data_IF_015932976146
#
_entry.id   IF_015932976146
#
_cell.length_a   1.000
_cell.length_b   1.000
_cell.length_c   1.000
_cell.angle_alpha   90.00
_cell.angle_beta   90.00
_cell.angle_gamma   90.00
#
_symmetry.space_group_name_H-M   'P 1'
#
loop_
_entity.id
_entity.type
_entity.pdbx_description
1 polymer ?
#
# COMPACT_ATOMS: atom_id res chain seq x y z
N UNK A 1 7.73 -17.91 -27.07
CA UNK A 1 8.20 -16.37 -27.75
C UNK A 1 8.69 -16.14 -28.56
N UNK A 2 9.96 -16.29 -28.86
CA UNK A 2 11.07 -15.78 -29.61
C UNK A 2 10.57 -16.49 -30.90
N UNK A 3 10.17 -17.25 -31.00
CA UNK A 3 9.43 -18.44 -31.89
C UNK A 3 8.09 -17.76 -32.40
N UNK A 4 7.12 -17.26 -31.83
CA UNK A 4 6.25 -16.26 -31.92
C UNK A 4 6.15 -15.31 -32.14
N UNK A 5 7.34 -14.16 -32.47
CA UNK A 5 7.44 -13.31 -32.47
C UNK A 5 8.36 -13.56 -34.33
N UNK A 6 9.16 -14.23 -34.25
CA UNK A 6 9.79 -14.96 -35.74
C UNK A 6 8.36 -15.08 -36.87
N UNK A 7 7.50 -15.79 -35.99
CA UNK A 7 5.97 -16.33 -36.91
C UNK A 7 5.26 -15.25 -37.63
N UNK A 8 5.35 -14.16 -36.14
CA UNK A 8 4.43 -12.80 -36.61
C UNK A 8 5.14 -11.90 -37.58
N UNK A 9 6.55 -12.43 -37.35
CA UNK A 9 7.25 -11.79 -38.73
C UNK A 9 7.23 -11.78 -39.95
N UNK A 10 7.29 -13.25 -40.03
CA UNK A 10 6.82 -13.87 -41.56
C UNK A 10 5.41 -13.63 -42.09
N UNK A 11 4.24 -13.66 -40.91
CA UNK A 11 3.01 -13.15 -41.53
C UNK A 11 2.80 -12.02 -41.26
N UNK A 12 3.07 -11.42 -42.72
CA UNK A 12 2.22 -9.46 -43.20
C UNK A 12 1.28 -9.56 -42.51
N UNK A 13 0.44 -9.92 -41.48
CA UNK A 13 -0.48 -8.98 -40.60
C UNK A 13 -0.09 -7.67 -40.77
N UNK A 14 -0.97 -7.08 -41.30
CA UNK A 14 -1.27 -5.29 -41.49
C UNK A 14 -2.38 -5.54 -40.26
N UNK A 15 -1.62 -5.13 -39.22
CA UNK A 15 -2.67 -4.36 -38.45
C UNK A 15 -2.91 -3.29 -38.42
N UNK A 16 -4.46 -2.71 -38.37
CA UNK A 16 -4.15 -1.01 -38.54
C UNK A 16 -3.61 -0.26 -37.76
N UNK A 17 -3.27 0.96 -38.39
CA UNK A 17 -2.76 1.99 -37.26
C UNK A 17 -3.25 2.50 -36.01
N UNK A 18 -4.75 2.39 -36.42
CA UNK A 18 -5.94 2.98 -35.30
C UNK A 18 -5.21 1.65 -33.50
N UNK A 19 -4.85 0.71 -33.57
CA UNK A 19 -4.58 -0.34 -32.68
C UNK A 19 -2.99 -0.02 -32.16
N UNK A 20 -2.31 1.18 -32.83
CA UNK A 20 -1.27 1.76 -32.26
C UNK A 20 -1.77 2.44 -31.21
N UNK A 21 -2.46 3.45 -31.90
CA UNK A 21 -2.97 4.68 -30.86
C UNK A 21 -3.51 4.36 -29.71
N UNK A 22 -4.93 2.91 -29.74
CA UNK A 22 -5.32 2.35 -28.35
C UNK A 22 -4.06 1.51 -27.54
N UNK A 23 -3.19 1.18 -27.81
CA UNK A 23 -2.19 0.66 -27.12
C UNK A 23 -1.59 2.16 -26.41
N UNK A 24 -0.76 2.73 -26.98
CA UNK A 24 -0.25 4.09 -26.61
C UNK A 24 -0.93 4.96 -25.73
N UNK A 25 -2.23 4.93 -26.50
CA UNK A 25 -3.52 5.77 -25.30
C UNK A 25 -3.78 4.79 -23.76
N UNK A 26 -3.64 3.42 -23.91
CA UNK A 26 -4.17 2.54 -23.02
C UNK A 26 -2.94 2.60 -21.93
N UNK A 27 -1.66 2.89 -22.56
CA UNK A 27 0.04 3.11 -21.54
C UNK A 27 -0.19 4.49 -21.22
N UNK A 28 -0.67 5.35 -21.69
CA UNK A 28 -0.67 7.04 -21.27
C UNK A 28 -2.17 6.95 -19.97
N UNK A 29 -2.83 6.12 -20.04
CA UNK A 29 -4.01 6.04 -19.28
C UNK A 29 -3.57 5.51 -17.75
N UNK A 30 -2.73 4.33 -18.09
CA UNK A 30 -1.67 3.46 -16.93
C UNK A 30 -0.97 4.30 -16.06
N UNK A 31 0.46 4.28 -17.09
CA UNK A 31 1.18 5.94 -16.63
C UNK A 31 0.88 6.48 -15.55
N UNK A 32 -0.42 7.56 -16.38
CA UNK A 32 -0.60 8.51 -15.14
C UNK A 32 -1.70 8.32 -13.75
N UNK A 33 -2.47 6.89 -14.30
CA UNK A 33 -2.75 6.53 -12.66
C UNK A 33 -1.76 5.59 -11.87
N UNK A 34 -0.52 4.95 -12.36
CA UNK A 34 0.80 4.68 -11.61
C UNK A 34 1.14 5.99 -10.81
N UNK A 35 1.11 7.26 -11.59
CA UNK A 35 1.78 8.34 -11.02
C UNK A 35 0.99 8.92 -9.68
N UNK A 36 -0.15 9.14 -10.08
CA UNK A 36 -1.23 9.09 -9.12
C UNK A 36 -1.22 8.94 -7.42
N UNK A 37 -1.21 7.27 -7.54
CA UNK A 37 -0.80 6.59 -6.72
C UNK A 37 0.28 6.21 -6.03
N UNK A 38 1.29 6.53 -6.64
CA UNK A 38 2.55 6.96 -6.07
C UNK A 38 3.32 7.77 -5.33
N UNK A 39 2.32 9.21 -5.81
CA UNK A 39 2.29 10.82 -5.41
C UNK A 39 1.27 10.36 -4.23
N UNK A 40 0.26 9.60 -4.19
CA UNK A 40 -0.35 9.56 -2.79
C UNK A 40 0.22 9.01 -2.42
N UNK A 41 1.15 7.97 -2.29
CA UNK A 41 1.67 6.96 -1.35
C UNK A 41 2.56 8.26 -0.50
N UNK A 42 3.45 8.51 -1.23
CA UNK A 42 4.91 9.62 -0.87
C UNK A 42 4.11 10.75 -0.01
N UNK A 43 2.73 11.38 -0.35
CA UNK A 43 2.26 12.55 0.62
C UNK A 43 1.70 11.82 2.01
N UNK A 44 1.38 10.63 2.14
CA UNK A 44 1.05 9.94 3.21
C UNK A 44 2.07 9.74 3.74
N UNK A 45 3.46 9.02 3.40
CA UNK A 45 4.32 8.69 4.14
C UNK A 45 5.80 9.58 3.47
N UNK A 46 6.04 10.53 3.75
CA UNK A 46 7.01 11.27 3.07
C UNK A 46 8.48 10.11 3.05
N UNK A 47 8.59 9.27 4.32
CA UNK A 47 9.43 8.62 4.14
C UNK A 47 10.12 7.41 2.64
N UNK A 48 8.73 7.57 1.90
CA UNK A 48 8.71 6.56 0.45
C UNK A 48 8.98 7.69 -0.82
N UNK A 49 10.13 8.26 -0.49
CA UNK A 49 10.44 9.28 -1.36
C UNK A 49 10.87 8.82 -2.86
N UNK A 50 11.58 7.24 -2.67
CA UNK A 50 11.67 6.57 -3.84
C UNK A 50 10.54 5.79 -5.06
N UNK A 51 9.41 6.04 -3.95
CA UNK A 51 8.29 5.77 -4.67
C UNK A 51 7.87 6.70 -5.71
N UNK A 52 7.91 8.64 -5.20
CA UNK A 52 7.88 9.44 -5.66
C UNK A 52 8.49 9.55 -7.08
N UNK A 53 9.34 9.85 -7.09
CA UNK A 53 10.42 9.27 -8.14
C UNK A 53 10.66 7.92 -9.32
N UNK A 54 10.14 6.77 -8.80
CA UNK A 54 9.19 6.00 -9.36
C UNK A 54 8.14 6.54 -10.48
N UNK A 55 7.38 7.31 -10.02
CA UNK A 55 5.98 7.42 -9.94
C UNK A 55 6.85 8.59 -10.92
N UNK A 56 7.55 9.38 -10.92
CA UNK A 56 7.88 10.72 -12.15
C UNK A 56 8.99 10.19 -13.39
N UNK A 57 8.94 8.83 -13.23
CA UNK A 57 9.77 8.00 -14.43
C UNK A 57 8.22 7.85 -15.17
N UNK A 58 7.04 6.62 -14.89
CA UNK A 58 5.88 6.90 -15.74
C UNK A 58 5.62 7.94 -16.10
N UNK A 59 5.07 9.24 -15.07
CA UNK A 59 4.94 10.39 -15.84
C UNK A 59 5.77 11.27 -16.55
N UNK A 60 6.98 10.92 -17.00
CA UNK A 60 7.88 11.73 -17.75
C UNK A 60 7.72 10.41 -19.09
N UNK A 61 7.63 9.31 -18.97
CA UNK A 61 7.09 8.62 -20.17
C UNK A 61 5.92 8.63 -20.81
N UNK A 62 5.15 9.56 -20.42
CA UNK A 62 3.23 9.83 -21.01
C UNK A 62 3.84 11.40 -21.99
N UNK A 63 5.00 11.74 -21.55
CA UNK A 63 5.27 12.96 -22.52
C UNK A 63 5.38 12.15 -23.41
N UNK A 64 6.21 11.53 -23.97
CA UNK A 64 6.98 10.53 -25.21
C UNK A 64 5.57 9.92 -25.84
N UNK A 65 4.47 9.67 -24.88
CA UNK A 65 3.11 8.94 -25.46
C UNK A 65 2.31 9.42 -26.24
N UNK A 66 2.60 11.08 -25.55
CA UNK A 66 1.66 11.97 -26.14
C UNK A 66 2.21 12.28 -27.57
N UNK A 67 3.51 12.66 -27.69
CA UNK A 67 4.05 13.09 -28.81
C UNK A 67 4.12 11.82 -30.14
N UNK A 68 4.04 10.70 -30.08
CA UNK A 68 3.92 9.35 -30.84
C UNK A 68 2.74 9.33 -30.93
N UNK A 69 1.46 9.66 -30.17
CA UNK A 69 0.07 10.20 -30.75
C UNK A 69 0.25 11.28 -31.72
N UNK A 70 0.72 12.12 -31.45
CA UNK A 70 0.47 13.42 -32.60
C UNK A 70 1.33 13.40 -33.34
N UNK A 71 2.19 12.44 -33.37
CA UNK A 71 2.42 12.18 -35.01
C UNK A 71 2.04 11.26 -35.57
N UNK A 72 1.48 10.28 -34.92
CA UNK A 72 0.03 9.23 -35.78
C UNK A 72 -1.05 10.05 -36.35
N UNK A 73 -1.18 10.75 -35.61
CA UNK A 73 -2.60 11.78 -35.60
C UNK A 73 -2.27 12.63 -36.94
N UNK A 74 -0.94 12.76 -37.02
CA UNK A 74 -0.14 13.36 -38.33
C UNK A 74 -0.15 12.78 -39.76
N UNK A 75 0.00 11.17 -39.45
CA UNK A 75 0.08 10.47 -40.40
C UNK A 75 -1.40 10.31 -41.42
N UNK A 76 -2.32 10.60 -40.49
CA UNK A 76 -3.51 10.07 -40.59
C UNK A 76 -4.15 11.40 -41.84
N UNK A 77 -3.63 12.34 -41.32
CA UNK A 77 -4.30 13.84 -42.02
C UNK A 77 -3.49 14.22 -42.98
N UNK A 78 -2.12 14.46 -42.87
CA UNK A 78 -1.13 15.27 -43.60
C UNK A 78 -0.53 13.93 -44.62
N UNK A 79 -0.11 12.83 -44.69
CA UNK A 79 0.29 12.24 -45.85
C UNK A 79 1.36 12.23 -45.33
N UNK A 80 2.39 12.57 -44.09
CA UNK A 80 3.36 12.15 -44.24
C UNK A 80 4.52 11.07 -44.54
N UNK A 81 5.78 10.99 -45.37
CA UNK A 81 6.30 9.82 -45.54
C UNK A 81 6.61 8.91 -44.44
N UNK A 82 6.30 7.59 -44.32
CA UNK A 82 6.28 6.65 -43.12
C UNK A 82 7.50 6.20 -42.49
N UNK A 83 8.89 6.98 -43.29
CA UNK A 83 9.98 6.28 -43.18
C UNK A 83 10.60 7.83 -41.95
N UNK A 84 10.11 8.81 -41.93
CA UNK A 84 10.50 9.99 -41.08
C UNK A 84 9.43 9.73 -39.70
N UNK A 85 8.39 9.32 -39.79
CA UNK A 85 7.29 8.63 -39.18
C UNK A 85 7.96 7.98 -38.17
N UNK A 86 8.11 6.88 -38.63
CA UNK A 86 9.10 5.32 -38.24
C UNK A 86 10.31 6.20 -36.99
N UNK A 87 11.04 6.56 -37.72
CA UNK A 87 12.19 7.08 -37.00
C UNK A 87 11.75 8.22 -36.37
N UNK A 88 11.56 9.16 -35.65
CA UNK A 88 10.75 9.37 -34.95
C UNK A 88 9.93 8.98 -33.51
N UNK A 89 9.34 8.05 -34.40
CA UNK A 89 8.36 7.24 -33.15
C UNK A 89 9.69 6.44 -32.43
N UNK A 90 10.58 5.93 -33.31
CA UNK A 90 11.91 5.30 -32.38
C UNK A 90 12.50 6.12 -31.61
N UNK A 91 12.99 7.49 -32.02
CA UNK A 91 13.82 8.57 -30.94
C UNK A 91 12.91 8.47 -29.82
N UNK A 92 11.42 9.00 -29.87
CA UNK A 92 10.62 8.88 -28.82
C UNK A 92 10.32 7.91 -27.25
N UNK A 93 10.74 6.26 -28.46
CA UNK A 93 10.59 4.72 -28.09
C UNK A 93 12.49 5.07 -26.94
N UNK A 94 13.14 5.28 -27.30
CA UNK A 94 14.64 5.41 -26.96
C UNK A 94 15.03 6.65 -25.24
N UNK A 95 14.28 7.47 -25.90
CA UNK A 95 14.14 8.64 -24.74
C UNK A 95 13.12 8.16 -23.45
N UNK A 96 11.94 7.48 -24.05
CA UNK A 96 11.04 6.83 -23.09
C UNK A 96 11.55 5.54 -22.02
N UNK A 97 12.61 4.77 -22.83
CA UNK A 97 13.49 4.23 -22.44
C UNK A 97 14.35 4.78 -21.39
N UNK A 98 14.93 5.55 -21.60
CA UNK A 98 16.16 5.98 -20.57
C UNK A 98 15.59 6.43 -19.37
N UNK A 99 14.67 7.70 -19.85
CA UNK A 99 14.01 7.74 -18.64
C UNK A 99 13.21 7.09 -17.70
N UNK A 100 12.97 5.83 -17.78
CA UNK A 100 12.15 5.12 -16.87
C UNK A 100 13.80 4.27 -16.54
N UNK A 101 14.77 3.76 -17.06
CA UNK A 101 16.03 3.42 -16.47
C UNK A 101 16.34 4.49 -15.72
N UNK A 102 16.49 5.87 -16.12
CA UNK A 102 17.33 7.09 -14.53
C UNK A 102 16.14 7.17 -13.79
N UNK A 103 15.14 7.17 -13.63
CA UNK A 103 13.88 6.91 -12.68
C UNK A 103 14.25 5.82 -11.32
N UNK A 104 14.58 5.08 -12.30
CA UNK A 104 14.43 3.49 -11.47
C UNK A 104 15.93 3.53 -10.57
N UNK A 105 16.75 3.59 -11.50
CA UNK A 105 18.51 4.10 -10.72
C UNK A 105 18.34 4.94 -9.45
N UNK A 106 17.64 6.17 -9.76
CA UNK A 106 17.71 6.90 -8.96
C UNK A 106 16.29 6.55 -7.49
N UNK A 107 15.75 6.04 -7.98
CA UNK A 107 14.75 5.30 -7.15
C UNK A 107 15.42 4.36 -6.02
N UNK A 108 16.31 3.29 -6.58
CA UNK A 108 17.06 2.47 -6.42
C UNK A 108 18.37 3.15 -5.20
N UNK A 109 18.66 4.25 -5.40
CA UNK A 109 19.88 5.07 -5.01
C UNK A 109 19.14 5.55 -3.24
N UNK A 110 18.27 5.80 -3.21
CA UNK A 110 17.25 6.33 -2.09
C UNK A 110 16.88 4.72 -1.01
N UNK A 111 16.73 3.99 -2.01
CA UNK A 111 16.07 2.68 -0.93
C UNK A 111 17.68 2.17 -0.83
N UNK A 112 18.74 2.67 -1.34
CA UNK A 112 19.93 1.97 -0.58
C UNK A 112 19.82 2.74 0.45
N UNK A 113 20.00 4.20 0.05
CA UNK A 113 20.46 5.31 1.71
C UNK A 113 19.38 4.89 2.91
N UNK A 114 17.96 4.48 2.46
CA UNK A 114 16.97 4.40 3.69
C UNK A 114 17.30 2.62 4.20
N UNK A 115 17.84 1.64 3.24
CA UNK A 115 18.79 0.36 4.37
C UNK A 115 19.39 1.09 4.82
N UNK A 116 20.33 1.79 4.98
CA UNK A 116 21.35 2.34 5.46
C UNK A 116 21.23 2.81 6.73
N UNK A 117 20.24 3.62 7.25
CA UNK A 117 19.04 4.01 8.33
C UNK A 117 19.85 5.68 7.74
N UNK A 118 19.96 6.06 6.40
CA UNK A 118 20.44 7.49 6.69
C UNK A 118 19.27 8.28 5.78
N UNK A 119 18.74 9.55 6.84
CA UNK A 119 17.60 9.89 6.82
C UNK A 119 17.65 10.62 5.52
N UNK A 120 16.61 11.14 4.72
CA UNK A 120 16.93 11.96 3.32
C UNK A 120 17.19 13.29 4.32
N UNK A 121 18.01 14.27 3.58
CA UNK A 121 17.64 15.76 4.00
C UNK A 121 17.86 16.57 2.81
N UNK A 122 17.58 17.85 3.43
CA UNK A 122 17.07 18.88 1.77
C UNK A 122 17.62 19.16 0.75
N UNK A 123 19.18 18.64 0.94
CA UNK A 123 19.60 18.16 -0.03
C UNK A 123 18.71 16.93 -1.33
N UNK A 124 18.29 15.91 -0.44
CA UNK A 124 17.52 14.68 -0.91
C UNK A 124 16.12 15.29 -1.89
N UNK A 125 15.87 16.16 -1.56
CA UNK A 125 14.51 16.86 -1.87
C UNK A 125 15.32 17.74 -3.01
N UNK A 126 15.98 18.35 -3.33
CA UNK A 126 17.04 19.00 -4.30
C UNK A 126 17.16 17.92 -5.42
N UNK A 127 17.81 16.94 -5.11
CA UNK A 127 17.55 15.62 -6.15
C UNK A 127 16.89 15.41 -7.01
N UNK A 128 15.28 15.14 -6.35
CA UNK A 128 13.98 14.80 -6.67
C UNK A 128 13.67 16.34 -7.79
N UNK A 129 14.05 17.57 -7.49
CA UNK A 129 13.42 18.39 -8.45
C UNK A 129 14.48 18.11 -9.27
N UNK A 130 15.94 18.21 -9.31
CA UNK A 130 16.61 17.85 -9.99
C UNK A 130 16.06 17.03 -11.64
N UNK A 131 15.58 15.96 -10.47
CA UNK A 131 15.46 14.37 -11.68
C UNK A 131 13.95 15.27 -12.34
N UNK A 132 13.16 15.50 -11.73
CA UNK A 132 11.95 16.16 -12.43
C UNK A 132 12.36 17.03 -13.78
N UNK A 133 13.46 18.14 -13.39
CA UNK A 133 13.90 18.47 -14.66
C UNK A 133 14.77 18.47 -15.76
N UNK A 134 15.31 16.93 -15.12
CA UNK A 134 15.93 16.27 -15.79
C UNK A 134 15.47 15.29 -16.93
N UNK A 135 13.88 14.67 -16.40
CA UNK A 135 13.15 14.21 -16.93
C UNK A 135 12.22 14.96 -18.26
N UNK A 136 12.18 15.88 -17.94
CA UNK A 136 11.90 17.20 -18.94
C UNK A 136 12.53 17.77 -19.54
N UNK A 137 13.86 17.71 -19.57
CA UNK A 137 14.92 18.04 -20.58
C UNK A 137 15.50 17.38 -21.84
N UNK A 138 15.24 15.90 -21.12
CA UNK A 138 15.51 14.90 -21.67
C UNK A 138 13.93 14.78 -23.09
N UNK A 139 12.36 15.28 -21.94
CA UNK A 139 11.84 15.11 -23.45
C UNK A 139 11.78 16.19 -24.25
N UNK A 140 12.18 17.25 -23.99
CA UNK A 140 12.67 18.63 -25.39
C UNK A 140 14.05 18.34 -25.75
N UNK A 141 14.88 17.49 -25.57
CA UNK A 141 16.11 17.12 -26.55
C UNK A 141 15.49 15.98 -27.23
N UNK A 142 14.64 14.90 -27.12
CA UNK A 142 13.97 14.10 -27.78
C UNK A 142 13.68 15.16 -28.77
N UNK A 143 12.18 15.91 -28.54
CA UNK A 143 12.58 16.53 -29.44
C UNK A 143 12.60 17.12 -30.69
N UNK A 144 13.67 18.27 -30.03
CA UNK A 144 15.16 18.96 -30.83
C UNK A 144 15.62 17.50 -31.80
N UNK A 145 15.97 16.17 -31.26
CA UNK A 145 16.31 15.38 -31.90
C UNK A 145 15.95 14.34 -33.04
N UNK A 146 14.42 14.72 -33.12
CA UNK A 146 13.29 14.20 -34.08
C UNK A 146 13.09 14.89 -35.28
N UNK A 147 12.49 14.71 -35.98
CA UNK A 147 11.94 15.14 -37.40
C UNK A 147 12.15 16.99 -37.47
N UNK A 148 11.36 17.41 -36.40
CA UNK A 148 10.89 19.00 -36.09
C UNK A 148 12.11 19.79 -36.25
N UNK A 149 13.55 19.16 -36.00
CA UNK A 149 14.65 20.07 -36.49
C UNK A 149 15.30 19.20 -37.16
N UNK A 150 15.40 19.36 -38.70
CA UNK A 150 16.45 18.63 -39.65
C UNK A 150 17.33 18.82 -39.44
N UNK A 151 18.45 19.72 -39.19
CA UNK A 151 19.46 20.18 -38.69
C UNK A 151 20.25 19.19 -37.77
N UNK A 152 19.58 18.57 -36.51
CA UNK A 152 20.11 17.97 -35.93
C UNK A 152 19.87 16.73 -35.58
N UNK A 153 18.44 16.08 -36.62
CA UNK A 153 17.73 14.94 -36.42
C UNK A 153 18.73 13.75 -36.44
N UNK A 154 18.43 12.85 -35.17
CA UNK A 154 19.01 11.71 -35.16
C UNK A 154 18.18 10.45 -35.94
N UNK A 155 19.27 9.89 -36.68
CA UNK A 155 18.63 8.64 -37.46
C UNK A 155 18.95 7.15 -36.70
N UNK A 156 17.67 6.75 -36.55
CA UNK A 156 18.46 5.46 -35.75
C UNK A 156 17.83 4.44 -36.33
N UNK A 157 16.96 4.70 -37.38
CA UNK A 157 16.47 3.09 -38.44
C UNK A 157 17.49 3.55 -39.43
N UNK A 158 18.34 2.81 -39.84
CA UNK A 158 19.17 2.43 -40.75
C UNK A 158 18.38 1.35 -41.89
N UNK A 159 19.17 2.44 -43.29
CA UNK A 159 18.48 1.77 -44.58
C UNK A 159 19.47 0.63 -45.00
N UNK A 160 19.07 -0.38 -45.03
CA UNK A 160 19.89 -1.48 -45.21
C UNK A 160 20.21 -1.88 -46.61
N UNK A 161 21.79 -1.99 -46.89
CA UNK A 161 22.22 -1.99 -47.88
C UNK A 161 21.37 -2.56 -49.21
N UNK A 162 21.04 -1.43 -50.27
CA UNK A 162 20.30 -2.42 -51.09
C UNK A 162 18.56 -2.62 -51.22
N UNK A 163 18.29 -3.03 -49.97
CA UNK A 163 17.00 -3.04 -49.92
C UNK A 163 15.98 -2.37 -49.09
N UNK A 164 15.00 -1.99 -49.82
CA UNK A 164 14.22 -0.99 -48.61
C UNK A 164 13.85 -1.96 -47.40
N UNK A 165 14.36 -2.16 -46.30
CA UNK A 165 14.44 -2.38 -45.32
C UNK A 165 14.47 -1.53 -44.36
N UNK A 166 14.23 -1.41 -43.17
CA UNK A 166 14.49 -0.83 -42.15
C UNK A 166 14.74 -1.35 -40.96
N UNK A 167 15.86 -1.03 -40.83
CA UNK A 167 16.39 -1.88 -39.30
C UNK A 167 16.95 -0.72 -38.47
N UNK A 168 16.17 -1.13 -37.22
CA UNK A 168 17.01 -0.65 -36.32
C UNK A 168 18.60 -0.20 -36.01
N UNK A 169 19.43 1.22 -35.63
CA UNK A 169 20.65 0.78 -34.90
C UNK A 169 21.30 -0.28 -34.04
N UNK A 170 21.47 -1.06 -34.16
CA UNK A 170 21.93 -1.81 -33.18
C UNK A 170 22.62 -1.59 -32.18
N UNK A 171 23.69 -0.71 -32.49
CA UNK A 171 24.07 0.05 -31.18
C UNK A 171 23.46 0.92 -30.25
N UNK A 172 22.42 1.34 -30.51
CA UNK A 172 21.19 2.04 -29.56
C UNK A 172 20.87 0.98 -29.03
N UNK A 173 20.24 -0.25 -29.50
CA UNK A 173 19.19 -1.34 -28.98
C UNK A 173 20.12 -1.90 -28.00
N UNK A 174 21.31 -2.12 -28.50
CA UNK A 174 22.67 -2.63 -27.66
C UNK A 174 22.95 -1.80 -26.35
N UNK A 175 23.18 -0.29 -26.16
CA UNK A 175 22.86 0.42 -25.63
C UNK A 175 21.29 0.36 -23.71
N UNK A 176 20.48 0.51 -24.90
CA UNK A 176 18.85 0.25 -23.95
C UNK A 176 19.09 -1.65 -23.37
N UNK A 177 19.37 -2.48 -24.01
CA UNK A 177 19.51 -3.90 -23.40
C UNK A 177 20.74 -3.84 -22.29
N UNK A 178 21.73 -3.31 -22.16
CA UNK A 178 22.48 -2.83 -21.27
C UNK A 178 21.85 -2.02 -20.57
N UNK A 179 21.52 -1.28 -20.80
CA UNK A 179 21.10 -0.59 -19.47
C UNK A 179 19.74 -1.06 -18.54
N UNK A 180 19.40 -1.99 -19.10
CA UNK A 180 17.67 -2.74 -18.37
C UNK A 180 18.55 -3.72 -17.62
N UNK A 181 19.12 -4.22 -18.30
CA UNK A 181 19.77 -4.88 -17.61
C UNK A 181 20.83 -5.23 -16.05
N UNK A 182 21.26 -3.71 -16.33
CA UNK A 182 22.18 -3.29 -15.32
C UNK A 182 21.04 -2.90 -14.61
N UNK A 183 19.75 -2.16 -14.34
CA UNK A 183 19.04 -1.64 -14.03
C UNK A 183 18.50 -2.68 -12.95
N UNK A 184 18.13 -3.78 -14.07
CA UNK A 184 17.46 -5.03 -13.17
C UNK A 184 18.10 -5.79 -12.02
N UNK A 185 19.66 -5.94 -12.36
CA UNK A 185 20.52 -6.72 -11.86
C UNK A 185 20.84 -5.42 -10.33
N UNK A 186 20.79 -4.22 -10.61
CA UNK A 186 21.17 -3.41 -8.98
C UNK A 186 19.62 -3.25 -8.62
N UNK A 187 18.21 -3.54 -9.36
CA UNK A 187 17.50 -3.80 -8.39
C UNK A 187 17.25 -5.02 -7.21
N UNK A 188 17.74 -6.09 -7.79
CA UNK A 188 17.98 -7.86 -7.07
C UNK A 188 18.67 -7.42 -6.48
N UNK A 189 19.89 -7.02 -6.18
CA UNK A 189 20.79 -7.01 -5.09
C UNK A 189 20.78 -5.76 -4.28
N UNK A 190 20.45 -4.33 -4.57
CA UNK A 190 19.87 -3.47 -3.68
C UNK A 190 18.53 -3.92 -2.86
N UNK A 191 17.36 -4.15 -3.57
CA UNK A 191 15.86 -4.36 -2.70
C UNK A 191 15.94 -6.20 -2.32
N UNK A 192 16.72 -6.83 -2.80
CA UNK A 192 16.44 -8.42 -2.26
C UNK A 192 15.12 -8.76 -2.47
N UNK A 193 14.86 -7.80 -3.43
CA UNK A 193 13.12 -8.36 -3.93
C UNK A 193 12.15 -8.40 -2.68
N UNK A 194 12.23 -7.98 -1.33
CA UNK A 194 11.62 -8.21 0.01
C UNK A 194 10.58 -7.45 -0.40
N UNK A 195 10.05 -6.34 -0.91
CA UNK A 195 8.85 -5.69 -0.90
C UNK A 195 8.38 -5.85 -2.52
N UNK A 196 6.94 -5.79 -1.96
CA UNK A 196 5.81 -6.29 -3.16
C UNK A 196 6.08 -5.24 -4.66
N UNK A 197 6.42 -4.21 -3.92
CA UNK A 197 6.86 -2.86 -5.00
C UNK A 197 7.94 -3.24 -6.12
N UNK A 198 9.00 -3.78 -5.48
CA UNK A 198 10.39 -4.15 -5.83
C UNK A 198 10.16 -5.36 -6.94
N UNK A 199 9.24 -6.16 -6.45
CA UNK A 199 8.98 -7.43 -7.37
C UNK A 199 8.62 -6.82 -8.72
N UNK A 200 7.15 -6.37 -8.60
CA UNK A 200 6.47 -5.61 -9.60
C UNK A 200 7.52 -4.61 -10.48
N UNK A 201 8.42 -4.15 -9.88
CA UNK A 201 9.30 -2.93 -10.80
C UNK A 201 10.47 -3.54 -11.37
N UNK A 202 11.26 -4.97 -11.18
CA UNK A 202 11.58 -6.44 -11.08
C UNK A 202 11.04 -6.78 -12.34
N UNK A 203 9.91 -7.19 -12.45
CA UNK A 203 8.75 -7.20 -13.91
C UNK A 203 9.15 -6.79 -14.51
N UNK A 204 8.63 -5.21 -14.68
CA UNK A 204 9.26 -4.26 -15.32
C UNK A 204 10.09 -4.38 -16.46
N UNK A 205 11.20 -4.23 -15.54
CA UNK A 205 12.46 -4.33 -16.25
C UNK A 205 13.13 -5.79 -16.81
N UNK A 206 12.32 -6.95 -16.44
CA UNK A 206 12.49 -7.73 -17.20
C UNK A 206 11.65 -8.22 -18.68
N UNK A 207 10.26 -7.05 -18.71
CA UNK A 207 9.48 -7.50 -19.52
C UNK A 207 10.31 -6.30 -20.75
N UNK A 208 11.07 -4.94 -20.39
CA UNK A 208 11.28 -4.18 -20.62
C UNK A 208 12.58 -4.91 -21.35
N UNK A 209 13.23 -5.79 -20.94
CA UNK A 209 15.03 -6.19 -21.39
C UNK A 209 14.27 -6.76 -22.42
N UNK A 210 13.16 -8.04 -22.27
CA UNK A 210 12.68 -9.03 -23.06
C UNK A 210 12.40 -7.95 -24.26
N UNK A 211 11.27 -7.04 -24.48
CA UNK A 211 10.90 -6.56 -25.66
C UNK A 211 11.92 -5.72 -25.90
N UNK A 212 13.21 -5.06 -25.88
CA UNK A 212 14.46 -4.68 -26.60
C UNK A 212 15.36 -6.09 -26.74
N UNK A 213 15.52 -7.15 -26.40
CA UNK A 213 16.00 -8.03 -27.10
C UNK A 213 15.13 -8.71 -28.39
N UNK A 214 13.96 -8.59 -28.50
CA UNK A 214 13.36 -8.89 -29.63
C UNK A 214 13.59 -7.49 -30.75
N UNK A 215 13.53 -6.86 -30.28
CA UNK A 215 13.85 -5.26 -31.39
C UNK A 215 15.24 -5.64 -31.75
N UNK A 216 16.26 -5.98 -30.81
CA UNK A 216 17.33 -5.81 -31.40
C UNK A 216 18.01 -7.07 -32.34
N UNK A 217 16.87 -8.09 -32.27
CA UNK A 217 17.24 -9.17 -33.36
C UNK A 217 16.45 -9.12 -34.34
N UNK A 218 16.06 -8.63 -34.46
CA UNK A 218 14.98 -7.96 -35.90
C UNK A 218 15.44 -7.72 -37.05
N UNK A 219 15.78 -8.13 -38.22
CA UNK A 219 16.25 -7.35 -39.37
C UNK A 219 15.57 -6.78 -39.90
N UNK A 220 14.38 -6.60 -39.59
CA UNK A 220 13.22 -5.32 -40.40
C UNK A 220 12.26 -5.11 -39.52
N UNK A 221 12.03 -3.73 -40.13
CA UNK A 221 11.43 -2.91 -38.71
C UNK A 221 9.72 -3.54 -38.76
N UNK A 222 9.00 -4.23 -38.11
CA UNK A 222 7.71 -4.84 -38.46
C UNK A 222 7.11 -4.55 -37.37
N UNK A 223 5.60 -3.93 -38.00
CA UNK A 223 4.44 -3.32 -36.31
C UNK A 223 3.99 -4.06 -35.93
N UNK A 224 4.00 -5.65 -36.39
CA UNK A 224 3.56 -6.89 -35.47
C UNK A 224 4.23 -7.14 -34.12
N UNK A 225 5.68 -6.92 -34.72
CA UNK A 225 6.31 -7.08 -33.14
C UNK A 225 6.82 -6.06 -32.74
N UNK A 226 6.40 -4.69 -32.66
CA UNK A 226 6.35 -3.97 -32.24
C UNK A 226 5.18 -3.82 -30.74
N UNK A 227 3.80 -4.42 -31.52
CA UNK A 227 2.22 -4.45 -31.17
C UNK A 227 2.46 -5.24 -30.15
N UNK A 228 2.94 -6.61 -30.10
CA UNK A 228 3.44 -7.82 -29.34
C UNK A 228 4.42 -6.62 -27.49
N UNK A 229 5.53 -6.06 -28.15
CA UNK A 229 5.99 -5.26 -27.65
C UNK A 229 5.20 -4.40 -25.95
N UNK A 230 4.50 -3.77 -26.80
CA UNK A 230 3.64 -2.97 -26.40
C UNK A 230 2.31 -3.75 -25.36
N UNK A 231 1.98 -4.80 -26.14
CA UNK A 231 1.33 -5.85 -25.21
C UNK A 231 1.63 -6.54 -23.83
N UNK A 232 2.92 -6.59 -24.23
CA UNK A 232 3.89 -6.71 -22.63
C UNK A 232 3.95 -5.91 -21.91
N UNK A 233 4.31 -4.70 -22.79
CA UNK A 233 4.73 -3.65 -21.54
C UNK A 233 3.51 -3.17 -21.03
N UNK A 234 2.11 -3.10 -21.13
CA UNK A 234 0.61 -2.74 -20.69
C UNK A 234 0.40 -4.06 -19.97
N UNK A 235 0.42 -4.76 -19.88
CA UNK A 235 0.46 -6.26 -19.07
C UNK A 235 1.24 -6.05 -17.59
N UNK A 236 2.42 -5.47 -17.80
CA UNK A 236 3.42 -5.63 -16.30
C UNK A 236 3.05 -4.22 -15.93
N UNK A 237 2.56 -3.33 -16.65
CA UNK A 237 2.19 -2.01 -16.33
C UNK A 237 1.02 -1.86 -15.23
N UNK A 238 0.05 -2.79 -15.66
CA UNK A 238 -0.98 -3.09 -15.31
C UNK A 238 -0.97 -4.23 -13.89
N UNK A 239 -0.14 -5.05 -14.01
CA UNK A 239 0.82 -5.79 -12.79
C UNK A 239 1.27 -4.84 -11.67
N UNK A 240 1.95 -3.70 -12.21
CA UNK A 240 2.40 -2.51 -11.08
C UNK A 240 1.05 -1.93 -10.43
N UNK A 241 -0.16 -1.53 -11.11
CA UNK A 241 -1.05 -1.30 -10.74
C UNK A 241 -1.95 -2.32 -9.20
N UNK A 242 -2.11 -3.59 -10.11
CA UNK A 242 -2.31 -3.97 -8.82
C UNK A 242 -1.59 -4.33 -7.21
N UNK A 243 -0.49 -3.68 -7.77
CA UNK A 243 0.53 -4.15 -6.60
C UNK A 243 0.64 -2.84 -5.81
N UNK A 244 0.38 -1.54 -6.24
CA UNK A 244 0.09 -0.59 -5.95
C UNK A 244 -1.28 -0.33 -4.69
N UNK A 245 -2.37 -1.14 -5.68
CA UNK A 245 -3.87 -1.36 -4.54
C UNK A 245 -3.83 -2.20 -3.78
N UNK A 246 -2.96 -3.25 -3.67
CA UNK A 246 -2.46 -4.56 -2.60
C UNK A 246 -1.80 -3.67 -1.62
N UNK A 247 -0.55 -3.00 -1.41
CA UNK A 247 0.00 -1.88 -0.41
C UNK A 247 -1.21 -1.19 -0.45
N UNK A 248 -1.71 0.07 -0.96
CA UNK A 248 -2.78 0.72 -0.24
C UNK A 248 -3.61 -0.12 0.51
N UNK A 249 -4.66 -1.16 0.08
CA UNK A 249 -5.28 -1.81 0.70
C UNK A 249 -4.71 -2.66 2.13
N UNK A 250 -3.72 -2.79 2.35
CA UNK A 250 -2.79 -3.18 3.78
C UNK A 250 -2.83 -2.55 4.49
N UNK A 251 -2.33 -1.01 3.67
CA UNK A 251 -2.45 -0.37 4.27
C UNK A 251 -3.46 0.75 5.45
N UNK A 252 -4.52 0.68 4.79
CA UNK A 252 -5.85 0.97 5.15
C UNK A 252 -6.24 0.46 5.97
N UNK A 253 -6.02 -1.33 5.77
CA UNK A 253 -6.27 -2.42 6.87
C UNK A 253 -5.45 -2.35 8.35
N UNK A 254 -4.22 -1.99 8.37
CA UNK A 254 -3.79 -1.64 9.30
C UNK A 254 -3.97 -0.68 10.08
N UNK A 255 -4.17 0.47 9.37
CA UNK A 255 -5.01 2.15 9.77
C UNK A 255 -6.10 1.74 10.88
N UNK A 256 -7.01 0.77 10.47
CA UNK A 256 -8.47 0.63 10.71
C UNK A 256 -8.01 -0.65 12.02
N UNK A 257 -7.10 -1.47 12.26
CA UNK A 257 -6.87 -2.41 13.07
C UNK A 257 -6.12 -1.35 14.31
N UNK A 258 -5.16 -0.64 13.50
CA UNK A 258 -4.66 0.53 14.78
C UNK A 258 -5.65 1.06 15.58
N UNK A 259 -6.72 1.38 14.80
CA UNK A 259 -7.77 2.35 15.18
C UNK A 259 -8.86 1.85 16.13
N UNK A 260 -9.06 0.43 15.96
CA UNK A 260 -9.73 0.02 16.92
C UNK A 260 -9.57 -1.06 17.79
N UNK A 261 -8.19 -1.17 17.98
CA UNK A 261 -7.97 -1.67 19.24
C UNK A 261 -6.82 -0.73 20.28
N UNK A 262 -6.85 -1.17 21.56
CA UNK A 262 -6.03 -0.23 22.36
C UNK A 262 -4.79 -0.91 22.18
N UNK A 263 -3.49 -0.26 21.78
CA UNK A 263 -1.88 -0.33 21.73
C UNK A 263 -1.15 -1.10 23.12
N UNK A 264 -1.71 -1.17 24.19
CA UNK A 264 -1.09 -1.49 25.12
C UNK A 264 -2.04 -3.61 25.61
N UNK A 265 -3.20 -3.38 25.09
CA UNK A 265 -3.03 -4.62 25.65
C UNK A 265 -3.81 -5.58 24.37
N UNK A 266 -4.32 -4.74 23.22
CA UNK A 266 -4.87 -5.17 22.13
C UNK A 266 -6.22 -5.70 22.18
N UNK A 267 -7.15 -5.75 23.05
CA UNK A 267 -8.56 -5.73 22.92
C UNK A 267 -8.91 -4.43 22.37
N UNK A 268 -10.04 -4.30 22.62
CA UNK A 268 -11.09 -3.43 21.79
C UNK A 268 -10.66 -2.00 22.15
N UNK A 269 -10.79 -0.59 21.61
CA UNK A 269 -10.44 0.70 22.37
C UNK A 269 -12.22 1.29 22.42
N UNK A 270 -11.88 2.16 23.17
CA UNK A 270 -13.77 3.25 23.52
C UNK A 270 -14.21 3.30 22.26
N UNK A 271 -13.41 3.58 21.15
CA UNK A 271 -14.28 4.55 19.98
C UNK A 271 -15.48 3.02 19.65
N UNK A 272 -14.63 1.83 19.10
CA UNK A 272 -15.01 0.95 18.88
C UNK A 272 -16.25 0.37 19.85
N UNK A 273 -15.96 0.15 21.22
CA UNK A 273 -17.17 -0.35 21.82
C UNK A 273 -18.37 0.47 22.14
N UNK A 274 -18.10 1.84 21.55
CA UNK A 274 -19.14 2.36 21.65
C UNK A 274 -20.23 2.55 19.91
N UNK A 275 -19.22 2.56 19.08
CA UNK A 275 -19.53 2.18 17.86
C UNK A 275 -20.74 0.79 17.57
N UNK A 276 -19.83 -0.22 18.29
CA UNK A 276 -20.66 -1.26 18.67
C UNK A 276 -22.07 -1.33 19.61
N UNK A 277 -21.95 -0.89 20.46
CA UNK A 277 -22.83 -0.47 21.72
C UNK A 277 -24.07 0.15 20.38
N UNK A 278 -23.50 1.21 20.38
CA UNK A 278 -24.64 1.99 19.40
C UNK A 278 -25.74 0.53 18.71
N UNK A 279 -24.76 0.40 17.47
CA UNK A 279 -25.29 -0.56 16.40
C UNK A 279 -26.11 -1.66 16.58
N UNK A 280 -26.10 -2.10 17.87
CA UNK A 280 -26.52 -3.32 18.80
C UNK A 280 -28.22 -2.69 19.28
N UNK A 281 -28.45 -1.70 19.85
CA UNK A 281 -28.95 -0.87 20.18
C UNK A 281 -30.33 -0.12 18.86
N UNK A 282 -29.30 0.40 17.75
CA UNK A 282 -30.22 0.21 16.67
C UNK A 282 -30.95 -0.44 16.17
N UNK A 283 -30.20 -1.84 16.24
CA UNK A 283 -30.95 -3.17 15.63
C UNK A 283 -32.15 -3.71 16.59
N UNK A 284 -31.87 -3.12 17.57
CA UNK A 284 -32.75 -3.29 18.80
C UNK A 284 -32.83 -5.15 19.54
N UNK A 285 -31.14 -4.76 19.21
CA UNK A 285 -30.88 -6.54 20.11
C UNK A 285 -31.04 -6.36 21.48
N UNK A 286 -31.13 -6.98 22.38
CA UNK A 286 -30.81 -7.25 24.30
C UNK A 286 -29.84 -7.09 23.84
N UNK A 287 -28.84 -6.45 24.67
CA UNK A 287 -27.91 -6.31 24.89
C UNK A 287 -26.86 -6.50 26.27
N UNK A 288 -26.21 -6.76 27.07
CA UNK A 288 -26.01 -7.06 28.44
C UNK A 288 -24.36 -6.43 28.71
N UNK A 289 -24.03 -5.18 29.56
CA UNK A 289 -23.04 -4.53 29.57
C UNK A 289 -22.37 -4.44 30.36
N UNK A 290 -21.10 -4.78 31.17
CA UNK A 290 -20.23 -4.70 32.30
C UNK A 290 -19.54 -3.78 31.80
N UNK A 291 -19.07 -2.72 33.35
CA UNK A 291 -17.94 -1.68 33.46
C UNK A 291 -16.89 -2.38 34.44
N UNK A 292 -15.97 -2.50 34.47
CA UNK A 292 -15.23 -3.33 35.53
C UNK A 292 -13.81 -2.43 35.42
N UNK A 293 -13.31 -2.16 37.02
CA UNK A 293 -12.13 -1.67 36.87
C UNK A 293 -11.50 -2.27 38.32
N UNK A 294 -9.76 -1.89 38.07
CA UNK A 294 -9.04 -2.52 38.83
C UNK A 294 -9.19 -1.63 40.26
N UNK A 295 -9.54 -2.41 41.46
CA UNK A 295 -9.45 -2.00 42.35
C UNK A 295 -7.93 -1.24 43.01
N UNK A 296 -8.14 -0.51 43.50
CA UNK A 296 -6.49 0.28 43.87
C UNK A 296 -5.45 0.34 43.08
N UNK A 297 -5.68 0.45 41.74
CA UNK A 297 -4.82 0.69 40.85
C UNK A 297 -3.53 1.54 40.75
N UNK A 298 -4.09 3.07 41.42
CA UNK A 298 -3.26 3.74 41.55
C UNK A 298 -2.17 3.58 42.53
N UNK A 299 -2.70 2.64 43.41
CA UNK A 299 -1.61 2.26 44.58
C UNK A 299 -0.47 1.42 43.96
N UNK A 300 -0.65 0.65 43.11
CA UNK A 300 0.22 -0.20 41.82
C UNK A 300 1.46 0.49 41.30
N UNK A 301 0.60 1.27 40.51
CA UNK A 301 1.80 2.56 40.10
C UNK A 301 2.40 3.24 40.53
N UNK A 302 2.15 3.89 42.14
CA UNK A 302 2.63 4.70 42.90
C UNK A 302 3.65 3.84 43.66
N UNK A 303 3.44 2.61 44.37
CA UNK A 303 4.66 1.63 44.16
C UNK A 303 5.75 0.88 43.92
N UNK A 304 5.30 0.72 42.44
CA UNK A 304 5.83 -0.31 41.66
C UNK A 304 6.11 0.27 40.11
N UNK A 305 6.20 1.81 40.00
CA UNK A 305 6.00 2.21 39.12
C UNK A 305 5.04 2.07 37.54
N UNK A 306 4.97 2.78 36.85
CA UNK A 306 3.87 2.46 35.34
C UNK A 306 3.95 1.45 34.54
N UNK A 307 5.80 0.96 34.28
CA UNK A 307 5.77 -0.58 33.77
C UNK A 307 5.10 -1.46 34.24
N UNK A 308 5.00 -1.59 35.79
CA UNK A 308 4.67 -2.84 36.67
C UNK A 308 2.95 -2.36 36.40
N UNK A 309 2.44 -0.87 36.45
CA UNK A 309 0.95 -1.48 36.05
C UNK A 309 0.71 -1.95 34.68
N UNK A 310 1.03 -1.29 33.65
CA UNK A 310 1.20 -1.91 32.16
C UNK A 310 0.93 -3.36 32.35
N UNK A 311 2.17 -4.35 33.04
CA UNK A 311 1.49 -5.68 33.31
C UNK A 311 0.72 -5.85 33.64
N UNK A 312 -0.04 -5.38 35.05
CA UNK A 312 -1.21 -5.87 35.69
C UNK A 312 -2.01 -5.67 34.55
N UNK A 313 -2.26 -4.54 34.02
CA UNK A 313 -3.63 -4.37 32.80
C UNK A 313 -3.50 -5.62 32.04
N UNK A 314 -2.37 -5.72 32.26
CA UNK A 314 -2.11 -6.67 30.10
C UNK A 314 -2.46 -7.74 31.20
N UNK A 315 -1.93 -8.92 32.13
CA UNK A 315 -2.60 -9.94 33.12
C UNK A 315 -3.97 -9.67 33.09
N UNK A 316 -4.98 -8.36 33.56
CA UNK A 316 -6.24 -8.52 34.18
C UNK A 316 -6.86 -8.81 32.75
N UNK A 317 -6.84 -8.10 31.84
CA UNK A 317 -6.95 -8.28 30.53
C UNK A 317 -6.59 -9.54 29.81
N UNK A 318 -5.53 -10.75 29.93
CA UNK A 318 -6.00 -11.85 29.75
C UNK A 318 -6.05 -12.98 30.04
N UNK A 319 -6.57 -12.50 31.68
CA UNK A 319 -7.96 -13.45 32.57
C UNK A 319 -9.40 -12.75 32.27
N UNK A 320 -9.58 -11.65 31.72
CA UNK A 320 -10.80 -11.13 31.67
C UNK A 320 -11.35 -11.86 29.92
N UNK A 321 -10.50 -11.82 28.69
CA UNK A 321 -10.34 -12.70 27.95
C UNK A 321 -10.84 -14.30 27.92
N UNK A 322 -10.28 -15.15 28.46
CA UNK A 322 -10.35 -16.20 28.97
C UNK A 322 -11.47 -16.60 29.26
N UNK A 323 -12.50 -15.85 30.54
CA UNK A 323 -13.18 -15.54 30.85
C UNK A 323 -14.65 -15.18 30.09
N UNK A 324 -14.38 -14.69 29.18
CA UNK A 324 -15.45 -14.24 27.69
C UNK A 324 -16.06 -14.84 26.84
N UNK A 325 -16.77 -14.82 25.71
CA UNK A 325 -16.78 -15.84 24.65
C UNK A 325 -15.91 -14.85 23.72
N UNK A 326 -16.11 -15.85 22.22
CA UNK A 326 -14.94 -15.08 21.57
C UNK A 326 -16.00 -14.03 20.85
N UNK A 327 -17.27 -14.06 20.53
CA UNK A 327 -18.41 -13.24 20.40
C UNK A 327 -18.10 -11.75 21.22
N UNK A 328 -17.99 -12.15 22.38
CA UNK A 328 -18.38 -11.08 23.53
C UNK A 328 -17.22 -9.80 22.80
N UNK A 329 -17.62 -9.15 23.23
CA UNK A 329 -16.55 -7.44 22.83
C UNK A 329 -15.90 -7.22 24.28
N UNK A 330 -15.17 -7.17 24.82
CA UNK A 330 -14.34 -6.81 25.45
C UNK A 330 -13.22 -5.84 24.74
N UNK A 331 -13.21 -4.50 25.57
CA UNK A 331 -12.54 -3.59 25.23
C UNK A 331 -12.01 -2.36 26.66
N UNK A 332 -10.92 -1.86 26.23
CA UNK A 332 -10.53 -0.91 26.78
C UNK A 332 -10.93 0.62 26.41
N UNK A 333 -11.62 1.03 28.00
CA UNK A 333 -12.58 2.12 28.01
C UNK A 333 -11.95 3.73 28.78
N UNK A 334 -10.72 2.64 29.61
CA UNK A 334 -9.70 4.52 29.89
C UNK A 334 -8.28 3.83 30.38
N UNK A 335 -7.46 4.34 31.52
CA UNK A 335 -6.75 3.74 32.01
C UNK A 335 -6.53 2.47 32.75
N UNK A 336 -7.81 2.11 33.31
CA UNK A 336 -7.60 0.98 34.33
C UNK A 336 -9.00 0.48 34.31
N UNK A 337 -9.38 0.76 33.36
CA UNK A 337 -11.63 0.80 33.15
C UNK A 337 -11.16 -0.27 31.73
N UNK A 338 -12.00 -1.21 32.28
CA UNK A 338 -12.50 -2.53 30.81
C UNK A 338 -14.32 -2.40 30.49
N UNK A 339 -14.20 -2.33 29.72
CA UNK A 339 -16.12 -2.91 29.29
C UNK A 339 -15.98 -4.40 28.47
N UNK A 340 -16.97 -5.17 29.01
CA UNK A 340 -17.51 -6.21 28.50
C UNK A 340 -18.99 -5.87 27.41
N UNK A 341 -18.98 -6.32 26.44
CA UNK A 341 -20.65 -6.37 25.54
C UNK A 341 -20.84 -7.30 25.24
N UNK A 342 -21.83 -8.00 25.76
CA UNK A 342 -22.77 -8.98 25.24
C UNK A 342 -24.02 -9.02 24.43
N UNK A 343 -23.76 -9.64 23.13
CA UNK A 343 -25.03 -9.09 22.21
C UNK A 343 -25.81 -11.17 23.09
N UNK A 344 -27.10 -10.62 23.17
CA UNK A 344 -28.35 -11.60 23.48
C UNK A 344 -28.22 -12.56 24.57
N UNK A 345 -27.53 -11.63 25.64
CA UNK A 345 -27.01 -12.11 27.38
C UNK A 345 -28.30 -11.92 27.93
N UNK A 346 -28.85 -12.72 28.92
CA UNK A 346 -29.73 -12.31 29.98
C UNK A 346 -29.09 -11.70 31.10
N UNK A 347 -29.20 -10.99 32.11
CA UNK A 347 -29.30 -10.71 33.13
C UNK A 347 -27.95 -11.78 34.22
N UNK A 348 -28.89 -12.63 34.10
CA UNK A 348 -28.59 -13.65 34.64
C UNK A 348 -27.15 -14.48 34.04
N UNK A 349 -26.52 -14.51 32.67
CA UNK A 349 -25.52 -14.75 32.05
C UNK A 349 -24.58 -14.10 32.17
N UNK A 350 -24.94 -12.68 32.21
CA UNK A 350 -24.15 -11.46 32.62
C UNK A 350 -23.64 -11.48 34.03
N UNK A 351 -24.53 -12.05 34.75
CA UNK A 351 -23.49 -12.07 36.37
C UNK A 351 -22.85 -13.09 35.97
N UNK A 352 -23.18 -14.59 35.98
CA UNK A 352 -22.25 -15.39 35.96
C UNK A 352 -21.27 -14.91 35.36
N UNK A 353 -21.21 -14.15 34.22
CA UNK A 353 -19.84 -14.01 33.53
C UNK A 353 -18.62 -13.23 34.06
N UNK A 354 -19.80 -11.82 34.89
CA UNK A 354 -18.87 -10.92 35.96
C UNK A 354 -18.26 -11.69 36.98
N UNK A 355 -19.32 -12.71 37.88
CA UNK A 355 -18.58 -13.30 38.87
C UNK A 355 -17.44 -14.24 38.11
N UNK A 356 -17.45 -14.87 37.46
CA UNK A 356 -15.99 -15.95 37.00
C UNK A 356 -15.34 -15.14 36.25
N UNK A 357 -15.59 -13.58 36.09
CA UNK A 357 -13.99 -12.27 35.34
C UNK A 357 -13.40 -12.26 37.00
N UNK A 358 -14.62 -11.75 37.94
CA UNK A 358 -14.04 -11.40 39.40
C UNK A 358 -13.34 -12.24 39.79
N UNK A 359 -13.85 -13.22 40.23
CA UNK A 359 -13.28 -14.76 41.35
C UNK A 359 -11.82 -15.25 40.30
N UNK A 360 -11.72 -15.12 39.12
CA UNK A 360 -10.44 -15.41 38.52
C UNK A 360 -9.61 -14.54 38.54
N UNK A 361 -9.67 -13.35 38.23
CA UNK A 361 -8.56 -12.29 38.94
C UNK A 361 -8.23 -12.55 40.46
N UNK A 362 -9.18 -12.65 41.73
CA UNK A 362 -8.68 -12.64 42.36
C UNK A 362 -7.71 -14.30 42.67
N UNK A 363 -8.58 -15.37 42.25
CA UNK A 363 -7.66 -16.16 42.68
C UNK A 363 -6.79 -16.71 42.21
N UNK A 364 -6.48 -15.95 40.11
CA UNK A 364 -5.16 -16.12 39.95
C UNK A 364 -3.78 -15.74 40.61
N UNK A 365 -4.40 -14.34 40.57
CA UNK A 365 -3.45 -13.40 41.08
C UNK A 365 -2.84 -13.68 42.94
N UNK A 366 -3.55 -14.27 43.20
CA UNK A 366 -3.50 -14.57 44.61
C UNK A 366 -2.97 -16.02 44.69
N UNK A 367 -2.53 -16.54 44.06
CA UNK A 367 -1.75 -18.04 43.10
C UNK A 367 -0.52 -17.54 42.72
N UNK A 368 -0.39 -16.63 42.39
CA UNK A 368 0.78 -16.42 41.32
C UNK A 368 2.25 -15.89 42.06
N UNK A 369 2.27 -15.75 43.54
CA UNK A 369 3.50 -15.50 43.59
C UNK A 369 4.55 -14.77 42.94
N UNK A 370 4.25 -13.82 42.63
CA UNK A 370 5.22 -12.38 41.96
C UNK A 370 5.19 -12.86 40.12
N UNK A 371 4.43 -13.71 39.95
CA UNK A 371 4.58 -14.19 38.09
C UNK A 371 3.76 -13.35 36.99
N UNK A 372 2.31 -13.29 38.34
CA UNK A 372 1.25 -12.38 37.16
C UNK A 372 1.29 -10.54 37.29
N UNK A 373 1.52 -10.20 38.70
CA UNK A 373 1.05 -9.71 39.47
C UNK A 373 2.10 -9.05 41.01
N UNK A 374 2.42 -8.20 40.77
CA UNK A 374 3.36 -7.44 42.01
C UNK A 374 2.49 -8.11 43.60
N UNK A 375 1.09 -8.20 43.51
CA UNK A 375 0.61 -8.37 45.17
C UNK A 375 -1.10 -8.82 44.36
N UNK A 376 -2.15 -9.24 45.30
CA UNK A 376 -3.13 -10.08 45.16
C UNK A 376 -4.28 -8.70 44.53
N UNK A 377 -4.97 -9.07 42.90
CA UNK A 377 -5.61 -8.15 42.84
C UNK A 377 -7.07 -8.37 42.69
N UNK A 378 -7.96 -7.25 42.71
CA UNK A 378 -9.30 -7.79 42.65
C UNK A 378 -9.68 -6.39 41.64
N UNK A 379 -11.00 -7.00 40.87
CA UNK A 379 -11.76 -5.71 40.26
C UNK A 379 -13.46 -5.99 40.65
N UNK A 380 -13.87 -4.51 40.59
CA UNK A 380 -15.38 -4.06 40.96
C UNK A 380 -15.79 -4.06 39.65
N UNK A 381 -17.11 -4.60 39.66
CA UNK A 381 -17.65 -4.97 38.32
C UNK A 381 -19.25 -4.56 38.40
N UNK A 382 -19.80 -3.30 37.56
CA UNK A 382 -21.32 -3.27 37.31
C UNK A 382 -21.55 -3.57 36.38
N UNK A 383 -22.90 -4.46 36.35
CA UNK A 383 -23.82 -4.66 34.84
C UNK A 383 -25.31 -4.00 34.83
N UNK A 384 -25.25 -3.89 33.68
CA UNK A 384 -26.99 -3.37 33.45
C UNK A 384 -26.77 -4.68 31.89
N UNK A 385 -28.35 -4.65 32.41
CA UNK A 385 -28.72 -5.53 30.88
C UNK A 385 -29.90 -4.25 30.27
N UNK A 386 -30.21 -4.30 29.36
CA UNK A 386 -31.33 -4.03 28.45
C UNK A 386 -31.90 -5.13 27.71
N UNK A 387 -33.69 -5.45 27.52
CA UNK A 387 -33.77 -6.19 26.85
C UNK A 387 -34.88 -5.70 25.84
N UNK A 388 -35.28 -4.46 26.31
CA UNK A 388 -36.04 -3.39 25.49
C UNK A 388 -35.34 -2.25 24.62
N UNK A 389 -35.75 -1.61 23.50
CA UNK A 389 -35.61 -0.81 22.54
C UNK A 389 -35.18 0.66 23.17
N UNK A 390 -35.38 0.92 24.63
CA UNK A 390 -35.77 1.76 25.41
C UNK A 390 -34.40 2.84 25.64
N UNK A 391 -33.09 2.62 25.74
CA UNK A 391 -32.45 3.24 26.21
C UNK A 391 -31.00 3.45 24.99
N UNK A 392 -30.57 4.61 25.20
CA UNK A 392 -29.61 5.25 24.44
C UNK A 392 -28.10 4.57 25.05
N UNK A 393 -27.33 4.58 24.12
CA UNK A 393 -25.60 3.87 24.46
C UNK A 393 -25.22 4.98 25.78
N UNK A 394 -25.76 5.89 26.71
CA UNK A 394 -25.01 6.89 27.30
C UNK A 394 -26.01 6.34 28.31
N UNK A 395 -26.97 6.43 28.48
CA UNK A 395 -28.13 5.89 29.31
C UNK A 395 -27.42 3.84 29.76
N UNK A 396 -27.17 3.20 29.12
CA UNK A 396 -27.13 1.94 29.22
C UNK A 396 -25.55 1.95 29.94
N UNK A 397 -24.21 2.53 29.19
CA UNK A 397 -22.94 3.34 30.14
C UNK A 397 -23.20 3.69 31.38
N UNK A 398 -24.48 4.78 31.75
CA UNK A 398 -24.58 5.15 33.03
C UNK A 398 -25.54 4.22 33.81
N UNK A 399 -26.05 3.53 33.40
CA UNK A 399 -26.13 2.61 34.33
C UNK A 399 -25.41 1.47 35.30
N UNK A 400 -24.37 1.04 34.23
CA UNK A 400 -23.45 0.34 34.64
C UNK A 400 -22.83 1.42 35.23
N UNK A 401 -21.80 2.42 35.20
CA UNK A 401 -21.09 2.74 35.73
C UNK A 401 -21.71 2.82 37.40
N UNK A 402 -22.91 3.57 37.28
CA UNK A 402 -23.84 3.77 39.04
C UNK A 402 -23.47 2.38 39.28
N UNK A 403 -23.73 0.95 39.00
CA UNK A 403 -23.53 0.07 39.13
C UNK A 403 -22.18 -0.56 40.19
N UNK A 404 -21.38 0.11 38.88
CA UNK A 404 -19.85 -0.19 39.65
C UNK A 404 -19.62 1.00 41.00
N UNK A 405 -19.96 2.13 40.49
CA UNK A 405 -19.47 2.74 41.84
C UNK A 405 -20.33 2.52 43.25
N UNK A 406 -21.56 1.84 43.08
CA UNK A 406 -21.96 0.85 44.29
C UNK A 406 -21.22 0.11 44.30
N UNK A 407 -20.34 -0.97 43.60
CA UNK A 407 -19.67 -2.23 43.57
C UNK A 407 -18.58 -1.38 44.83
N UNK A 408 -17.60 -0.40 44.32
CA UNK A 408 -16.58 0.20 44.52
C UNK A 408 -16.95 0.71 46.31
N UNK A 409 -18.37 1.52 46.17
CA UNK A 409 -18.72 1.90 47.97
C UNK A 409 -18.62 0.95 49.17
N UNK A 410 -19.36 -0.33 48.55
CA UNK A 410 -19.89 -1.24 49.31
C UNK A 410 -18.33 -2.40 49.72
N UNK A 411 -17.62 -1.91 49.37
CA UNK A 411 -16.44 -2.91 49.92
C UNK A 411 -15.30 -3.13 48.59
N UNK A 412 -15.70 -2.50 47.59
CA UNK A 412 -14.86 -3.41 46.13
C UNK A 412 -14.72 -4.69 46.10
N UNK A 413 -13.87 -5.38 45.01
CA UNK A 413 -14.29 -6.73 44.73
C UNK A 413 -15.71 -7.54 44.88
N UNK A 414 -16.49 -7.22 44.02
CA UNK A 414 -17.85 -7.56 43.77
C UNK A 414 -18.77 -6.95 42.48
N UNK A 415 -19.62 -7.91 42.11
CA UNK A 415 -20.31 -7.63 41.50
C UNK A 415 -21.78 -6.89 41.65
N UNK A 416 -22.27 -5.85 40.89
CA UNK A 416 -23.14 -5.11 41.22
C UNK A 416 -24.25 -5.13 40.09
N UNK A 417 -25.00 -5.51 39.94
CA UNK A 417 -26.33 -5.38 38.89
C UNK A 417 -27.03 -4.11 38.95
N UNK A 418 -26.97 -3.05 37.78
CA UNK A 418 -28.00 -2.00 38.09
C UNK A 418 -29.51 -2.33 37.77
N UNK A 419 -30.17 -2.11 39.31
CA UNK A 419 -31.72 -2.04 38.82
C UNK A 419 -32.51 -1.66 37.68
#
# INVERSE_FOLDING_TARGET
>A
MFVLANHLATYRIVIPDIYYLVFTGLLLLLDAIIFFFMFFQFICNRKLLYVAILGLGFLGSDIYCVEAVTLIQKLISVCIPLNVITNDLAIFYLFRQVTFIVAILFALYYAYLLKKNISPNGKDEALVILLAFAVFFLAIFAHNLSSYNPQISLNLINKANGHDRNAWSSYYSALIVAGWFMTLLLAIVITQLRNLLWVSIAAFCISSLFSNLILLNLNEYNFSVWYLSRGIEVVCTFFVIIVLLYDIFLMHKNSTMLSIHDPLTGIYNRAYFYKELQQLIAAGESISLMILDIDHFKRINDRYGHPTGDAVIRSVVELAKNATRECDILARIGGEEFAVLMHNASAQVALTVAERIRGRIESETAKAGANLTPEPMTVSIGVFTSLEKRFTADECISFADKALYAAKESGRNKVVVSK
#
